data_IF_449575257013
#
_entry.id   IF_449575257013
#
_cell.length_a   1.000
_cell.length_b   1.000
_cell.length_c   1.000
_cell.angle_alpha   90.00
_cell.angle_beta   90.00
_cell.angle_gamma   90.00
#
_symmetry.space_group_name_H-M   'P 1'
#
loop_
_entity.id
_entity.type
_entity.pdbx_description
1 polymer ?
2 non-polymer ?
3 water ?
#
# COMPACT_ATOMS: atom_id res chain seq x y z
N UNK A 1 -25.96 7.29 6.71
CA UNK A 1 -24.71 6.52 6.80
C UNK A 1 -24.96 5.09 6.36
N UNK A 2 -23.93 4.39 5.87
CA UNK A 2 -24.01 2.96 5.53
C UNK A 2 -23.66 2.23 6.81
N UNK A 3 -24.34 1.06 7.10
CA UNK A 3 -24.04 0.40 8.38
C UNK A 3 -22.70 -0.34 8.38
N UNK A 4 -22.34 -0.91 7.25
CA UNK A 4 -21.18 -1.81 7.15
C UNK A 4 -20.37 -1.32 5.95
N UNK A 5 -19.77 -0.11 6.03
CA UNK A 5 -19.00 0.44 4.91
C UNK A 5 -17.91 -0.55 4.52
N UNK A 6 -17.72 -0.79 3.22
CA UNK A 6 -16.76 -1.82 2.79
C UNK A 6 -15.38 -1.21 2.53
N UNK A 7 -15.19 0.10 2.67
CA UNK A 7 -13.90 0.76 2.45
C UNK A 7 -13.96 2.16 3.02
N UNK A 8 -12.88 2.91 2.94
CA UNK A 8 -12.85 4.24 3.57
C UNK A 8 -13.63 5.24 2.73
N UNK A 9 -14.00 4.92 1.49
CA UNK A 9 -14.84 5.81 0.67
C UNK A 9 -16.28 5.74 1.15
N UNK A 10 -16.76 4.58 1.53
CA UNK A 10 -18.11 4.43 2.12
C UNK A 10 -18.10 4.94 3.56
N UNK A 11 -16.97 4.91 4.29
CA UNK A 11 -16.89 5.50 5.65
C UNK A 11 -16.86 7.02 5.59
N UNK A 12 -16.33 7.61 4.51
CA UNK A 12 -16.10 9.08 4.41
C UNK A 12 -17.44 9.71 4.08
N UNK A 13 -18.16 9.06 3.16
CA UNK A 13 -19.49 9.49 2.73
C UNK A 13 -20.43 9.35 3.93
N UNK A 14 -20.07 8.49 4.89
CA UNK A 14 -20.78 8.38 6.21
C UNK A 14 -20.54 9.66 7.03
N UNK A 15 -19.83 10.64 6.47
CA UNK A 15 -19.62 11.98 7.05
C UNK A 15 -18.45 12.01 8.02
N UNK A 16 -17.57 11.01 7.97
CA UNK A 16 -16.35 10.97 8.81
C UNK A 16 -15.18 11.52 7.98
N UNK A 17 -14.78 12.77 8.21
CA UNK A 17 -13.86 13.52 7.32
C UNK A 17 -12.50 13.68 8.00
N UNK A 18 -12.38 13.17 9.22
CA UNK A 18 -11.13 13.20 10.01
C UNK A 18 -10.37 11.93 9.65
N UNK A 19 -9.11 12.08 9.29
CA UNK A 19 -8.26 10.88 9.11
C UNK A 19 -8.11 10.18 10.43
N UNK A 20 -7.99 8.86 10.40
CA UNK A 20 -7.73 8.05 11.59
C UNK A 20 -8.31 6.67 11.45
N UNK A 21 -8.55 5.97 12.56
CA UNK A 21 -8.98 4.55 12.47
C UNK A 21 -10.48 4.48 12.34
N UNK A 22 -10.93 3.67 11.40
CA UNK A 22 -12.35 3.36 11.13
C UNK A 22 -12.53 1.86 10.98
N UNK A 23 -13.71 1.37 11.31
CA UNK A 23 -14.08 0.00 10.99
C UNK A 23 -14.66 -0.06 9.59
N UNK A 24 -14.10 -0.93 8.75
CA UNK A 24 -14.76 -1.33 7.51
C UNK A 24 -15.12 -2.81 7.60
N UNK A 25 -15.93 -3.26 6.65
CA UNK A 25 -16.53 -4.60 6.68
C UNK A 25 -16.34 -5.19 5.31
N UNK A 26 -15.54 -6.25 5.20
CA UNK A 26 -15.22 -6.76 3.86
C UNK A 26 -16.50 -7.32 3.22
N UNK A 27 -16.77 -6.94 1.98
CA UNK A 27 -17.99 -7.37 1.27
C UNK A 27 -19.24 -6.82 1.97
N UNK A 28 -19.09 -5.79 2.79
CA UNK A 28 -20.22 -5.24 3.58
C UNK A 28 -20.78 -6.24 4.58
N UNK A 29 -19.98 -7.21 4.97
CA UNK A 29 -20.43 -8.32 5.88
C UNK A 29 -20.06 -7.89 7.31
N UNK A 30 -21.04 -7.78 8.19
CA UNK A 30 -20.85 -7.39 9.61
C UNK A 30 -19.94 -8.40 10.34
N UNK A 31 -19.76 -9.62 9.85
CA UNK A 31 -18.88 -10.61 10.48
C UNK A 31 -17.45 -10.51 9.93
N UNK A 32 -17.16 -9.54 9.05
CA UNK A 32 -15.81 -9.40 8.45
C UNK A 32 -15.30 -7.99 8.74
N UNK A 33 -15.38 -7.55 9.98
CA UNK A 33 -14.89 -6.22 10.43
C UNK A 33 -13.38 -6.17 10.35
N UNK A 34 -12.86 -5.00 9.96
CA UNK A 34 -11.41 -4.75 9.84
C UNK A 34 -11.18 -3.33 10.28
N UNK A 35 -10.27 -3.08 11.21
CA UNK A 35 -9.92 -1.69 11.61
C UNK A 35 -8.85 -1.21 10.64
N UNK A 36 -9.12 -0.11 9.97
CA UNK A 36 -8.17 0.43 8.97
C UNK A 36 -7.89 1.88 9.31
N UNK A 37 -6.74 2.37 8.88
CA UNK A 37 -6.49 3.82 8.88
C UNK A 37 -7.00 4.41 7.58
N UNK A 38 -7.91 5.36 7.66
CA UNK A 38 -8.47 6.11 6.50
C UNK A 38 -7.75 7.45 6.42
N UNK A 39 -7.13 7.69 5.26
CA UNK A 39 -6.63 9.05 4.89
C UNK A 39 -7.78 9.78 4.23
N UNK A 40 -8.38 10.72 4.96
CA UNK A 40 -9.62 11.39 4.50
C UNK A 40 -9.27 12.77 3.90
N UNK A 41 -7.98 13.10 3.78
CA UNK A 41 -7.60 14.46 3.30
C UNK A 41 -6.88 14.41 1.95
N UNK A 42 -6.03 13.42 1.68
CA UNK A 42 -5.25 13.44 0.41
C UNK A 42 -6.18 13.27 -0.81
N UNK A 43 -6.01 14.10 -1.84
CA UNK A 43 -6.81 14.12 -3.10
C UNK A 43 -8.22 13.59 -2.86
N UNK A 44 -9.00 14.28 -2.03
CA UNK A 44 -10.43 13.98 -1.85
C UNK A 44 -10.74 12.96 -0.77
N UNK A 45 -9.73 12.28 -0.24
CA UNK A 45 -9.93 11.37 0.91
C UNK A 45 -10.48 10.01 0.49
N UNK A 46 -11.02 9.28 1.45
CA UNK A 46 -11.65 7.99 1.24
C UNK A 46 -10.63 6.86 1.03
N UNK A 47 -9.38 7.05 1.41
CA UNK A 47 -8.30 6.08 1.11
C UNK A 47 -8.11 5.15 2.32
N UNK A 48 -8.11 3.84 2.09
CA UNK A 48 -7.55 2.85 3.06
C UNK A 48 -6.04 2.89 2.94
N UNK A 49 -5.36 3.32 3.99
CA UNK A 49 -3.88 3.20 4.01
C UNK A 49 -3.52 1.73 4.24
N UNK A 50 -2.62 1.19 3.46
CA UNK A 50 -2.18 -0.20 3.67
C UNK A 50 -0.70 -0.34 3.95
N UNK A 51 0.09 0.71 3.77
CA UNK A 51 1.52 0.71 4.15
C UNK A 51 1.81 2.10 4.67
N UNK A 52 2.52 2.21 5.77
CA UNK A 52 3.10 3.51 6.20
C UNK A 52 4.52 3.28 6.68
N UNK A 53 5.45 4.10 6.15
CA UNK A 53 6.82 4.19 6.65
C UNK A 53 7.01 5.64 7.09
N UNK A 54 7.59 5.86 8.25
CA UNK A 54 7.76 7.25 8.75
C UNK A 54 8.91 7.40 9.75
N UNK A 55 9.39 6.34 10.36
CA UNK A 55 10.40 6.52 11.45
C UNK A 55 11.32 5.34 11.67
N UNK A 56 11.16 4.18 11.04
CA UNK A 56 12.06 3.04 11.21
C UNK A 56 11.82 2.29 12.51
N UNK A 57 10.71 2.51 13.21
CA UNK A 57 10.48 1.80 14.51
C UNK A 57 10.05 0.36 14.24
N UNK A 58 9.33 0.08 13.15
CA UNK A 58 8.77 -1.24 12.89
C UNK A 58 9.69 -2.05 11.98
N UNK A 59 9.75 -3.34 12.17
CA UNK A 59 10.50 -4.29 11.32
C UNK A 59 9.66 -4.72 10.12
N UNK A 60 10.14 -4.44 8.91
CA UNK A 60 9.45 -4.89 7.68
C UNK A 60 10.11 -6.11 7.05
N UNK A 61 11.18 -6.63 7.67
CA UNK A 61 11.82 -7.86 7.16
C UNK A 61 11.15 -9.03 7.86
N UNK A 62 9.93 -9.30 7.39
CA UNK A 62 9.05 -10.29 8.00
C UNK A 62 8.71 -11.35 6.98
N UNK A 63 8.18 -12.46 7.51
CA UNK A 63 7.93 -13.67 6.71
C UNK A 63 6.57 -13.66 6.00
N UNK A 64 6.33 -14.67 5.19
CA UNK A 64 5.11 -14.79 4.38
C UNK A 64 3.88 -14.63 5.27
N UNK A 65 3.78 -15.45 6.34
CA UNK A 65 2.58 -15.40 7.20
C UNK A 65 2.34 -13.97 7.70
N UNK A 66 3.37 -13.23 8.05
CA UNK A 66 3.24 -11.84 8.54
C UNK A 66 2.72 -10.96 7.41
N UNK A 67 3.31 -11.07 6.22
CA UNK A 67 2.82 -10.26 5.07
C UNK A 67 1.41 -10.64 4.67
N UNK A 68 1.02 -11.91 4.80
CA UNK A 68 -0.36 -12.31 4.47
C UNK A 68 -1.33 -11.73 5.48
N UNK A 69 -0.97 -11.68 6.76
CA UNK A 69 -1.90 -11.35 7.86
C UNK A 69 -1.89 -9.86 8.19
N UNK A 70 -0.78 -9.17 7.95
CA UNK A 70 -0.60 -7.79 8.36
C UNK A 70 0.14 -7.72 9.68
N UNK A 71 0.74 -6.58 9.97
CA UNK A 71 1.48 -6.32 11.22
C UNK A 71 1.62 -4.83 11.43
N UNK A 72 1.91 -4.44 12.66
CA UNK A 72 2.27 -3.08 13.03
C UNK A 72 1.14 -2.31 13.64
N UNK A 73 1.40 -1.07 14.02
CA UNK A 73 0.45 -0.13 14.58
C UNK A 73 -0.13 0.70 13.42
N UNK A 74 -1.43 0.55 13.18
CA UNK A 74 -2.11 1.18 12.01
C UNK A 74 -2.08 2.70 12.16
N UNK A 75 -1.78 3.24 13.33
CA UNK A 75 -1.63 4.70 13.49
C UNK A 75 -0.19 5.16 13.19
N UNK A 76 0.74 4.23 13.03
CA UNK A 76 2.17 4.52 12.85
C UNK A 76 2.65 3.66 11.68
N UNK A 77 3.74 2.94 11.79
CA UNK A 77 4.26 2.11 10.70
C UNK A 77 3.56 0.77 10.74
N UNK A 78 3.09 0.32 9.60
CA UNK A 78 2.35 -0.95 9.50
C UNK A 78 2.23 -1.40 8.05
N UNK A 79 1.80 -2.64 7.94
CA UNK A 79 1.43 -3.33 6.68
C UNK A 79 0.05 -3.96 6.89
N UNK A 80 -0.92 -3.64 6.05
CA UNK A 80 -2.31 -4.09 6.29
C UNK A 80 -2.52 -5.59 6.12
N UNK A 81 -1.75 -6.27 5.30
CA UNK A 81 -1.95 -7.70 5.01
C UNK A 81 -2.40 -7.95 3.60
N UNK A 82 -1.77 -8.91 2.93
CA UNK A 82 -2.12 -9.30 1.55
C UNK A 82 -3.52 -9.95 1.49
N UNK A 83 -3.92 -10.71 2.50
CA UNK A 83 -5.26 -11.31 2.47
C UNK A 83 -6.31 -10.20 2.49
N UNK A 84 -6.09 -9.21 3.34
CA UNK A 84 -6.99 -8.03 3.39
C UNK A 84 -6.96 -7.35 2.04
N UNK A 85 -5.80 -7.09 1.47
CA UNK A 85 -5.74 -6.36 0.20
C UNK A 85 -6.44 -7.15 -0.89
N UNK A 86 -6.27 -8.46 -0.96
CA UNK A 86 -6.99 -9.26 -1.96
C UNK A 86 -8.50 -9.07 -1.76
N UNK A 87 -8.97 -9.23 -0.54
CA UNK A 87 -10.44 -9.20 -0.30
C UNK A 87 -10.97 -7.82 -0.60
N UNK A 88 -10.25 -6.75 -0.28
CA UNK A 88 -10.74 -5.36 -0.54
C UNK A 88 -10.77 -5.19 -2.07
N UNK A 89 -9.68 -5.51 -2.76
CA UNK A 89 -9.58 -5.20 -4.20
C UNK A 89 -10.52 -6.10 -5.02
N UNK A 90 -11.00 -7.21 -4.46
CA UNK A 90 -12.02 -8.08 -5.10
C UNK A 90 -13.41 -7.45 -5.09
N UNK A 91 -13.67 -6.43 -4.27
CA UNK A 91 -15.01 -5.85 -4.00
C UNK A 91 -15.46 -4.96 -5.13
N UNK A 92 -14.55 -4.53 -5.97
CA UNK A 92 -14.85 -3.53 -7.01
C UNK A 92 -13.60 -3.14 -7.73
N UNK A 93 -13.62 -2.04 -8.47
CA UNK A 93 -12.44 -1.54 -9.20
C UNK A 93 -11.79 -0.49 -8.32
N UNK A 94 -10.59 -0.78 -7.83
CA UNK A 94 -9.84 0.12 -6.93
C UNK A 94 -8.69 0.76 -7.70
N UNK A 95 -8.33 1.92 -7.17
CA UNK A 95 -7.16 2.72 -7.59
C UNK A 95 -6.16 2.74 -6.43
N UNK A 96 -4.87 2.70 -6.79
CA UNK A 96 -3.74 2.82 -5.84
C UNK A 96 -3.23 4.26 -5.83
N UNK A 97 -2.96 4.82 -4.67
CA UNK A 97 -2.17 6.04 -4.53
C UNK A 97 -0.97 5.81 -3.63
N UNK A 98 0.16 6.37 -4.04
CA UNK A 98 1.39 6.31 -3.25
C UNK A 98 1.73 7.76 -2.96
N UNK A 99 1.88 8.10 -1.69
CA UNK A 99 2.37 9.42 -1.23
C UNK A 99 3.76 9.26 -0.66
N UNK A 100 4.68 10.09 -1.12
CA UNK A 100 6.09 10.03 -0.70
C UNK A 100 6.49 11.42 -0.19
N UNK A 101 7.34 11.44 0.82
CA UNK A 101 7.88 12.72 1.33
C UNK A 101 9.29 12.48 1.84
N UNK A 102 10.21 13.38 1.52
CA UNK A 102 11.60 13.18 1.93
C UNK A 102 12.20 14.58 2.06
N UNK A 103 12.68 14.95 3.24
CA UNK A 103 13.33 16.27 3.45
C UNK A 103 12.50 17.38 2.81
N UNK A 104 11.19 17.35 3.05
CA UNK A 104 10.24 18.40 2.68
C UNK A 104 9.76 18.32 1.24
N UNK A 105 10.37 17.49 0.40
CA UNK A 105 9.93 17.28 -1.00
C UNK A 105 8.84 16.22 -0.99
N UNK A 106 7.79 16.43 -1.75
CA UNK A 106 6.71 15.42 -1.90
C UNK A 106 6.58 14.98 -3.35
N UNK A 107 6.10 13.76 -3.54
CA UNK A 107 5.71 13.26 -4.86
C UNK A 107 4.59 12.27 -4.63
N UNK A 108 3.91 11.90 -5.70
CA UNK A 108 2.83 10.91 -5.62
C UNK A 108 2.72 10.15 -6.93
N UNK A 109 2.09 9.00 -6.84
CA UNK A 109 1.74 8.17 -7.99
C UNK A 109 0.33 7.67 -7.77
N UNK A 110 -0.47 7.65 -8.85
CA UNK A 110 -1.81 7.07 -8.85
C UNK A 110 -1.84 6.06 -9.96
N UNK A 111 -2.43 4.90 -9.69
CA UNK A 111 -2.69 3.86 -10.69
C UNK A 111 -4.19 3.63 -10.69
N UNK A 112 -4.81 3.91 -11.81
CA UNK A 112 -6.28 3.85 -11.95
C UNK A 112 -6.83 2.45 -11.74
N UNK A 113 -6.02 1.42 -11.97
CA UNK A 113 -6.43 0.04 -11.70
C UNK A 113 -5.39 -0.60 -10.79
N UNK A 114 -5.87 -1.18 -9.70
CA UNK A 114 -4.99 -1.82 -8.70
C UNK A 114 -5.74 -3.00 -8.12
N UNK A 115 -5.13 -4.16 -8.21
CA UNK A 115 -5.70 -5.33 -7.52
C UNK A 115 -4.59 -6.22 -7.03
N UNK A 116 -4.96 -7.05 -6.09
CA UNK A 116 -4.05 -8.04 -5.48
C UNK A 116 -4.78 -9.38 -5.52
N UNK A 117 -4.16 -10.37 -6.14
CA UNK A 117 -4.80 -11.70 -6.29
C UNK A 117 -4.81 -12.46 -4.99
N UNK A 118 -5.41 -13.65 -4.98
CA UNK A 118 -5.49 -14.41 -3.74
C UNK A 118 -4.22 -15.25 -3.54
N UNK A 119 -4.17 -15.97 -2.44
CA UNK A 119 -2.98 -16.76 -2.10
C UNK A 119 -2.55 -17.74 -3.19
N UNK A 120 -3.49 -18.31 -3.95
CA UNK A 120 -3.16 -19.32 -5.00
C UNK A 120 -2.46 -18.58 -6.15
N UNK A 121 -2.56 -17.24 -6.21
CA UNK A 121 -1.78 -16.42 -7.18
C UNK A 121 -0.47 -15.89 -6.57
N UNK A 122 -0.13 -16.29 -5.35
CA UNK A 122 0.90 -15.67 -4.50
C UNK A 122 0.68 -14.15 -4.50
N UNK A 123 -0.59 -13.74 -4.35
CA UNK A 123 -1.00 -12.33 -4.16
C UNK A 123 -0.51 -11.49 -5.33
N UNK A 124 -0.78 -11.94 -6.56
CA UNK A 124 -0.31 -11.30 -7.83
C UNK A 124 -0.74 -9.83 -7.82
N UNK A 125 0.18 -8.97 -8.21
CA UNK A 125 -0.09 -7.51 -8.31
C UNK A 125 -0.62 -7.18 -9.70
N UNK A 126 -1.67 -6.37 -9.79
CA UNK A 126 -2.06 -5.67 -11.03
C UNK A 126 -1.99 -4.18 -10.73
N UNK A 127 -1.23 -3.42 -11.52
CA UNK A 127 -1.21 -1.94 -11.43
C UNK A 127 -1.16 -1.44 -12.85
N UNK A 128 -2.10 -0.61 -13.18
CA UNK A 128 -2.18 -0.01 -14.51
C UNK A 128 -2.69 1.43 -14.40
N UNK A 129 -2.43 2.23 -15.41
CA UNK A 129 -3.04 3.54 -15.54
C UNK A 129 -2.39 4.56 -14.62
N UNK A 130 -1.11 4.82 -14.87
CA UNK A 130 -0.26 5.72 -14.07
C UNK A 130 -0.58 7.18 -14.33
N UNK A 131 -0.59 7.98 -13.28
CA UNK A 131 -0.41 9.43 -13.33
C UNK A 131 0.39 9.82 -12.09
N UNK A 132 1.07 10.93 -12.16
CA UNK A 132 1.68 11.51 -10.97
C UNK A 132 3.00 12.16 -11.21
N UNK A 133 3.70 12.40 -10.11
CA UNK A 133 4.98 13.13 -10.12
C UNK A 133 6.15 12.26 -9.65
N UNK A 134 5.88 11.08 -9.08
CA UNK A 134 6.99 10.25 -8.55
C UNK A 134 7.71 9.52 -9.65
N UNK A 135 7.09 9.37 -10.80
CA UNK A 135 7.60 8.50 -11.87
C UNK A 135 7.00 7.14 -11.77
N UNK A 136 6.71 6.52 -12.91
CA UNK A 136 6.03 5.21 -12.95
C UNK A 136 7.03 4.09 -12.62
N UNK A 137 7.26 3.87 -11.33
CA UNK A 137 8.19 2.80 -10.84
C UNK A 137 7.44 1.49 -10.58
N UNK A 138 6.12 1.50 -10.45
CA UNK A 138 5.36 0.25 -10.27
C UNK A 138 5.20 -0.49 -11.60
N UNK A 139 5.32 0.14 -12.77
CA UNK A 139 5.09 -0.60 -14.03
C UNK A 139 6.01 -1.83 -14.06
N UNK A 140 7.26 -1.66 -13.62
CA UNK A 140 8.28 -2.75 -13.62
C UNK A 140 7.74 -3.97 -12.88
N UNK A 141 6.93 -3.74 -11.85
CA UNK A 141 6.45 -4.75 -10.89
C UNK A 141 5.13 -5.38 -11.36
N UNK A 142 4.45 -4.78 -12.33
CA UNK A 142 3.09 -5.22 -12.74
C UNK A 142 3.09 -6.71 -13.05
N UNK A 143 2.12 -7.42 -12.49
CA UNK A 143 1.85 -8.85 -12.76
C UNK A 143 2.69 -9.77 -11.89
N UNK A 144 3.53 -9.23 -11.03
CA UNK A 144 4.43 -10.10 -10.25
C UNK A 144 3.75 -10.60 -8.98
N UNK A 145 4.11 -11.84 -8.60
CA UNK A 145 3.71 -12.40 -7.29
C UNK A 145 4.44 -11.64 -6.18
N UNK A 146 3.95 -11.82 -4.98
CA UNK A 146 4.61 -11.26 -3.79
C UNK A 146 5.72 -12.22 -3.42
N UNK A 147 6.75 -11.68 -2.78
CA UNK A 147 7.93 -12.43 -2.30
C UNK A 147 8.32 -11.99 -0.92
N UNK A 148 8.54 -12.97 -0.03
CA UNK A 148 9.22 -12.82 1.26
C UNK A 148 10.42 -13.76 1.27
N UNK A 149 11.27 -13.60 2.27
CA UNK A 149 12.53 -14.38 2.34
C UNK A 149 12.20 -15.86 2.38
N UNK A 150 11.05 -16.23 2.94
CA UNK A 150 10.72 -17.67 3.13
C UNK A 150 9.80 -18.20 2.03
N UNK A 151 9.44 -17.42 1.01
CA UNK A 151 8.64 -17.88 -0.14
C UNK A 151 9.11 -17.11 -1.37
N UNK A 159 16.60 -14.97 -4.52
CA UNK A 159 15.46 -14.42 -3.73
C UNK A 159 15.78 -12.94 -3.39
N UNK A 160 14.97 -12.02 -3.94
CA UNK A 160 15.14 -10.56 -3.78
C UNK A 160 14.89 -10.10 -2.35
N UNK A 161 13.92 -10.75 -1.67
CA UNK A 161 13.52 -10.37 -0.31
C UNK A 161 14.70 -10.63 0.61
N UNK A 162 15.33 -11.76 0.41
CA UNK A 162 16.54 -12.11 1.19
C UNK A 162 17.67 -11.15 0.83
N UNK A 163 17.94 -10.94 -0.47
CA UNK A 163 19.10 -10.14 -0.96
C UNK A 163 19.00 -8.70 -0.46
N UNK A 164 17.80 -8.08 -0.50
CA UNK A 164 17.58 -6.67 -0.07
C UNK A 164 16.94 -6.60 1.35
N UNK A 165 16.74 -7.72 2.05
CA UNK A 165 16.18 -7.76 3.43
C UNK A 165 14.88 -6.93 3.47
N UNK A 166 13.97 -7.16 2.54
CA UNK A 166 12.63 -6.55 2.53
C UNK A 166 11.58 -7.56 2.08
N UNK A 167 10.48 -7.10 1.53
CA UNK A 167 9.39 -7.91 0.97
C UNK A 167 8.72 -7.06 -0.09
N UNK A 168 8.27 -7.65 -1.19
CA UNK A 168 7.61 -6.87 -2.25
C UNK A 168 7.12 -7.80 -3.34
N UNK A 169 6.40 -7.26 -4.29
CA UNK A 169 6.13 -7.92 -5.58
C UNK A 169 7.38 -7.86 -6.45
N UNK A 170 8.46 -8.50 -6.01
CA UNK A 170 9.78 -8.36 -6.61
C UNK A 170 9.84 -9.03 -7.98
N UNK A 171 10.70 -8.48 -8.81
CA UNK A 171 11.02 -9.02 -10.15
C UNK A 171 12.48 -9.43 -10.13
N UNK A 172 13.39 -8.56 -10.56
CA UNK A 172 14.83 -8.93 -10.54
C UNK A 172 15.68 -7.67 -10.43
N UNK A 173 15.53 -6.86 -9.38
CA UNK A 173 14.64 -7.13 -8.24
C UNK A 173 13.58 -6.03 -8.10
N UNK A 174 13.97 -4.75 -8.12
CA UNK A 174 12.95 -3.74 -7.78
C UNK A 174 13.28 -2.37 -8.36
N UNK A 175 12.21 -1.64 -8.63
CA UNK A 175 12.25 -0.16 -8.72
C UNK A 175 11.47 0.49 -7.58
N UNK A 176 10.63 -0.29 -6.90
CA UNK A 176 9.91 0.17 -5.68
C UNK A 176 10.30 -0.79 -4.57
N UNK A 177 10.68 -0.26 -3.42
CA UNK A 177 11.08 -1.11 -2.27
C UNK A 177 10.54 -0.48 -0.99
N UNK A 178 9.25 -0.15 -0.91
CA UNK A 178 8.75 0.66 0.23
C UNK A 178 8.65 -0.13 1.52
N UNK A 179 8.89 -1.45 1.47
CA UNK A 179 9.01 -2.29 2.67
C UNK A 179 10.49 -2.64 2.90
N UNK A 180 11.40 -1.80 2.41
CA UNK A 180 12.83 -2.00 2.62
C UNK A 180 13.30 -1.48 3.96
N UNK A 181 14.61 -1.48 4.14
CA UNK A 181 15.23 -1.12 5.44
C UNK A 181 15.23 0.38 5.63
N UNK A 182 14.63 0.89 6.68
CA UNK A 182 14.48 2.32 6.94
C UNK A 182 15.85 2.99 7.09
N UNK A 183 16.01 4.10 6.41
CA UNK A 183 17.19 4.97 6.47
C UNK A 183 18.41 4.35 5.84
N UNK A 184 18.29 3.26 5.09
CA UNK A 184 19.46 2.54 4.53
C UNK A 184 19.71 3.07 3.12
N UNK A 185 20.71 3.94 2.93
CA UNK A 185 21.02 4.55 1.63
C UNK A 185 21.92 3.64 0.79
N UNK A 186 22.31 2.46 1.28
CA UNK A 186 23.09 1.51 0.47
C UNK A 186 22.25 1.07 -0.74
N UNK A 187 22.87 0.91 -1.89
CA UNK A 187 22.16 0.62 -3.18
C UNK A 187 21.08 -0.45 -3.00
N UNK A 188 19.81 -0.06 -3.27
CA UNK A 188 18.67 -1.00 -3.35
C UNK A 188 18.28 -1.59 -1.98
N UNK A 189 18.87 -1.13 -0.88
CA UNK A 189 18.56 -1.69 0.48
C UNK A 189 17.42 -0.93 1.17
N UNK A 190 17.13 0.30 0.76
CA UNK A 190 16.29 1.19 1.56
C UNK A 190 14.89 1.35 0.97
N UNK A 191 14.22 2.35 1.49
CA UNK A 191 12.80 2.64 1.15
C UNK A 191 12.87 3.40 -0.18
N UNK A 192 12.88 2.65 -1.29
CA UNK A 192 13.27 3.28 -2.57
C UNK A 192 12.04 3.46 -3.47
N UNK A 193 12.05 4.54 -4.24
CA UNK A 193 11.17 4.75 -5.40
C UNK A 193 12.05 5.24 -6.52
N UNK A 194 12.51 4.31 -7.34
CA UNK A 194 13.69 4.59 -8.18
C UNK A 194 13.51 5.83 -9.03
N UNK A 195 12.36 5.97 -9.67
CA UNK A 195 12.20 7.03 -10.70
C UNK A 195 11.93 8.38 -10.05
N UNK A 196 11.97 8.46 -8.72
CA UNK A 196 11.96 9.73 -7.96
C UNK A 196 13.33 9.97 -7.35
N UNK A 197 13.86 9.03 -6.57
CA UNK A 197 15.09 9.29 -5.76
C UNK A 197 16.14 8.22 -5.96
N UNK A 198 15.98 7.30 -6.87
CA UNK A 198 17.02 6.33 -7.18
C UNK A 198 17.13 5.23 -6.17
N UNK A 199 18.27 4.55 -6.20
CA UNK A 199 18.48 3.33 -5.36
C UNK A 199 19.45 3.61 -4.21
N UNK A 200 19.97 4.82 -4.10
CA UNK A 200 20.94 5.16 -3.01
C UNK A 200 20.36 6.29 -2.15
N UNK A 201 19.04 6.32 -2.01
CA UNK A 201 18.34 7.34 -1.20
C UNK A 201 17.12 6.66 -0.61
N UNK A 202 17.12 6.48 0.68
CA UNK A 202 16.00 5.85 1.41
C UNK A 202 15.04 6.96 1.76
N UNK A 203 13.77 6.81 1.40
CA UNK A 203 12.74 7.86 1.57
C UNK A 203 12.22 7.87 3.00
N UNK A 204 12.13 9.06 3.58
CA UNK A 204 11.70 9.21 4.99
C UNK A 204 10.26 8.78 5.24
N UNK A 205 9.36 9.13 4.34
CA UNK A 205 7.91 8.95 4.55
C UNK A 205 7.30 8.34 3.31
N UNK A 206 6.52 7.28 3.48
CA UNK A 206 5.85 6.64 2.34
C UNK A 206 4.53 6.08 2.80
N UNK A 207 3.48 6.31 2.03
CA UNK A 207 2.19 5.62 2.26
C UNK A 207 1.70 5.02 0.96
N UNK A 208 1.14 3.83 1.02
CA UNK A 208 0.38 3.24 -0.10
C UNK A 208 -1.06 3.11 0.36
N UNK A 209 -2.02 3.44 -0.49
CA UNK A 209 -3.44 3.48 -0.08
C UNK A 209 -4.34 3.20 -1.29
N UNK A 210 -5.58 2.82 -1.03
CA UNK A 210 -6.48 2.43 -2.11
C UNK A 210 -7.89 2.91 -1.84
N UNK A 211 -8.63 3.09 -2.92
CA UNK A 211 -10.06 3.44 -2.84
C UNK A 211 -10.69 3.12 -4.18
N UNK A 212 -12.02 3.11 -4.30
CA UNK A 212 -12.63 2.85 -5.61
C UNK A 212 -12.21 3.86 -6.67
N UNK A 213 -11.88 3.36 -7.85
CA UNK A 213 -11.43 4.25 -8.94
C UNK A 213 -12.53 5.22 -9.32
N UNK A 214 -13.79 4.86 -9.11
CA UNK A 214 -14.92 5.76 -9.49
C UNK A 214 -15.21 6.83 -8.44
N UNK A 215 -14.48 6.91 -7.33
CA UNK A 215 -14.79 7.83 -6.21
C UNK A 215 -14.65 9.28 -6.67
N UNK A 216 -13.81 9.56 -7.67
CA UNK A 216 -13.54 10.91 -8.25
C UNK A 216 -14.79 11.48 -8.92
N UNK A 217 -15.84 10.70 -9.12
CA UNK A 217 -17.08 11.29 -9.72
C UNK A 217 -18.35 10.63 -9.20
N UNK A 218 -18.40 10.17 -7.96
CA UNK A 218 -19.50 9.28 -7.52
C UNK A 218 -20.76 10.05 -7.12
X LIG B 1 -13.02 15.07 -4.67
X LIG B 1 -18.04 14.18 -4.31
X LIG B 1 -16.81 12.01 -4.05
X LIG B 1 -17.91 12.94 -3.49
X LIG B 1 -16.82 14.92 -4.70
X LIG B 1 -15.75 14.89 -3.58
X LIG B 1 -11.26 13.55 -5.23
X LIG B 1 -10.95 15.94 -5.75
X LIG B 1 -11.73 14.81 -5.19
X LIG B 1 -13.60 13.90 -4.32
X LIG B 1 -15.40 12.34 -3.51
X LIG B 1 -14.88 13.72 -3.83
X LIG B 1 -12.46 12.53 -4.62
#
# INVERSE_FOLDING_TARGET
SMPFPKDCSQAMLNGDTTSGLYTIYLNGDKAQALEVFCDMTSDGGGWIVFLRRKNGRENFYQNWKAYAAGFGDRREEFWLGLDNLNKITAQGQYELRVDLRDHGETAFAVYDKFSVGDAKTRYKLKVEGYSGTAGDSMAYHNGRSFSTFDKDTDSAITNCALSYKGAFWYRNCHRVNLMGRYGDNNHSQGVNWFHWKGHEHSIQFAEMKLRPSNFRNLEG
K1P N1 N3 C4 C5 C6 C7 N C C1 C2 C3 N2 S
#
